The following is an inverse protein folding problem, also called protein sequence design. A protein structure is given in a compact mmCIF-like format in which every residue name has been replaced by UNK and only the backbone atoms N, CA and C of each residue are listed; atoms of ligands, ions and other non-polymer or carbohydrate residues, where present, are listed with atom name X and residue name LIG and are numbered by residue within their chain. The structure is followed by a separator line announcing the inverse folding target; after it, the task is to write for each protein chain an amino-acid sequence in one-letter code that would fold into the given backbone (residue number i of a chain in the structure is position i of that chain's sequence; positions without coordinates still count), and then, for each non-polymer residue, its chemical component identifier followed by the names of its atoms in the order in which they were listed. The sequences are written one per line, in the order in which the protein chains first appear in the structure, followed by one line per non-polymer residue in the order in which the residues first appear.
data_IF_950516787659
#
_entry.id   IF_950516787659
#
_cell.length_a   1.000
_cell.length_b   1.000
_cell.length_c   1.000
_cell.angle_alpha   90.00
_cell.angle_beta   90.00
_cell.angle_gamma   90.00
#
_symmetry.space_group_name_H-M   'P 1'
#
loop_
_entity.id
_entity.type
_entity.pdbx_description
1 polymer ?
2 non-polymer ?
3 non-polymer ?
4 non-polymer ?
5 non-polymer ?
6 water ?
#
# COMPACT_ATOMS: atom_id res chain seq x y z
N UNK A 1 -5.54 5.09 14.89
CA UNK A 1 -4.55 4.61 13.90
C UNK A 1 -4.28 5.68 12.87
N UNK A 2 -3.65 5.27 11.77
CA UNK A 2 -3.23 6.16 10.68
C UNK A 2 -4.34 7.06 10.13
N UNK A 3 -5.49 6.49 9.79
CA UNK A 3 -6.65 7.29 9.32
C UNK A 3 -7.13 8.33 10.31
N UNK A 4 -7.24 7.95 11.57
CA UNK A 4 -7.60 8.91 12.61
C UNK A 4 -6.49 9.98 12.74
N UNK A 5 -5.22 9.58 12.62
CA UNK A 5 -4.15 10.60 12.69
C UNK A 5 -4.30 11.70 11.63
N UNK A 6 -4.68 11.29 10.41
CA UNK A 6 -4.92 12.26 9.36
C UNK A 6 -6.07 13.21 9.79
N UNK A 7 -7.11 12.68 10.41
CA UNK A 7 -8.19 13.53 10.93
C UNK A 7 -7.71 14.48 12.06
N UNK A 8 -6.87 13.97 12.96
CA UNK A 8 -6.31 14.81 14.04
C UNK A 8 -5.48 15.96 13.47
N UNK A 9 -4.60 15.61 12.56
CA UNK A 9 -3.73 16.56 11.93
C UNK A 9 -4.48 17.60 11.13
N UNK A 10 -5.44 17.14 10.30
CA UNK A 10 -6.29 18.07 9.57
C UNK A 10 -7.10 18.98 10.46
N UNK A 11 -7.48 18.51 11.65
CA UNK A 11 -8.25 19.31 12.61
C UNK A 11 -7.58 20.60 13.03
N UNK A 12 -6.25 20.61 13.04
CA UNK A 12 -5.48 21.79 13.41
C UNK A 12 -4.26 21.87 12.49
N UNK A 13 -4.55 21.87 11.18
CA UNK A 13 -3.57 21.71 10.09
C UNK A 13 -2.35 22.62 10.21
N UNK A 14 -2.58 23.92 10.26
CA UNK A 14 -1.50 24.92 10.24
C UNK A 14 -0.59 24.74 11.47
N UNK A 15 -1.21 24.55 12.62
CA UNK A 15 -0.46 24.43 13.90
C UNK A 15 0.48 23.26 13.81
N UNK A 16 -0.06 22.11 13.45
CA UNK A 16 0.75 20.89 13.32
C UNK A 16 1.82 21.04 12.23
N UNK A 17 1.47 21.65 11.08
CA UNK A 17 2.40 21.83 9.97
C UNK A 17 3.60 22.65 10.41
N UNK A 18 3.30 23.65 11.23
CA UNK A 18 4.37 24.46 11.81
C UNK A 18 5.23 23.66 12.79
N UNK A 19 4.60 22.99 13.74
CA UNK A 19 5.39 22.24 14.74
C UNK A 19 6.30 21.22 14.09
N UNK A 20 5.82 20.60 13.02
CA UNK A 20 6.55 19.49 12.40
C UNK A 20 7.63 20.02 11.46
N UNK A 21 7.37 21.08 10.72
CA UNK A 21 8.41 21.65 9.83
C UNK A 21 9.57 22.18 10.66
N UNK A 22 9.24 22.86 11.74
CA UNK A 22 10.28 23.31 12.69
C UNK A 22 11.07 22.18 13.29
N UNK A 23 10.39 21.10 13.67
CA UNK A 23 11.11 19.91 14.21
C UNK A 23 12.13 19.38 13.21
N UNK A 24 11.69 19.34 11.95
CA UNK A 24 12.56 18.97 10.84
C UNK A 24 13.78 19.89 10.67
N UNK A 25 13.56 21.19 10.60
CA UNK A 25 14.62 22.13 10.35
C UNK A 25 15.60 22.16 11.51
N UNK A 26 15.07 22.00 12.74
CA UNK A 26 15.93 22.01 13.94
C UNK A 26 16.74 20.72 14.10
N UNK A 27 16.17 19.60 13.68
CA UNK A 27 16.88 18.31 13.68
C UNK A 27 17.98 18.24 12.64
N UNK A 28 17.68 18.79 11.46
CA UNK A 28 18.58 18.75 10.31
C UNK A 28 18.92 20.15 9.81
N UNK A 29 19.76 20.88 10.55
CA UNK A 29 20.00 22.26 10.16
C UNK A 29 20.54 22.44 8.71
N UNK A 30 21.28 21.47 8.18
CA UNK A 30 21.75 21.54 6.78
C UNK A 30 20.62 21.60 5.78
N UNK A 31 19.47 21.03 6.16
CA UNK A 31 18.29 21.05 5.29
C UNK A 31 17.74 22.46 5.03
N UNK A 32 18.09 23.44 5.87
CA UNK A 32 17.60 24.80 5.66
C UNK A 32 18.20 25.45 4.39
N UNK A 33 19.26 24.82 3.84
CA UNK A 33 19.85 25.10 2.50
C UNK A 33 18.83 25.19 1.37
N UNK A 34 17.80 24.36 1.45
CA UNK A 34 16.64 24.36 0.55
C UNK A 34 15.62 25.48 0.84
N UNK A 35 15.78 26.18 1.98
CA UNK A 35 14.80 27.12 2.46
C UNK A 35 15.55 28.36 2.84
N UNK A 36 16.25 28.93 1.87
CA UNK A 36 17.12 30.09 2.15
C UNK A 36 16.43 31.34 2.81
N UNK A 37 15.12 31.52 2.61
CA UNK A 37 14.40 32.66 3.18
C UNK A 37 13.86 32.44 4.61
N UNK A 38 14.19 31.29 5.19
CA UNK A 38 13.90 31.03 6.59
C UNK A 38 15.16 30.98 7.44
N UNK A 39 16.33 31.26 6.84
CA UNK A 39 17.60 31.32 7.60
C UNK A 39 17.60 32.44 8.63
N UNK A 40 18.23 32.16 9.76
CA UNK A 40 18.52 33.22 10.71
C UNK A 40 17.36 33.73 11.54
N UNK A 41 16.39 32.85 11.77
CA UNK A 41 15.13 33.13 12.45
C UNK A 41 14.81 32.01 13.45
N UNK A 42 14.40 32.40 14.65
CA UNK A 42 13.98 31.46 15.66
C UNK A 42 12.61 30.93 15.32
N UNK A 43 12.18 29.94 16.09
CA UNK A 43 10.87 29.28 15.81
C UNK A 43 9.78 30.30 15.87
N UNK A 44 9.74 31.13 16.92
CA UNK A 44 8.62 32.03 17.08
C UNK A 44 8.66 33.15 16.04
N UNK A 45 9.86 33.53 15.61
CA UNK A 45 10.10 34.49 14.54
C UNK A 45 9.51 33.98 13.23
N UNK A 46 9.83 32.72 12.89
CA UNK A 46 9.23 32.03 11.73
C UNK A 46 7.71 32.02 11.81
N UNK A 47 7.14 31.61 12.96
CA UNK A 47 5.67 31.52 13.11
C UNK A 47 4.97 32.86 12.96
N UNK A 48 5.65 33.94 13.31
CA UNK A 48 5.05 35.28 13.20
C UNK A 48 4.86 35.72 11.73
N UNK A 49 5.55 35.09 10.79
CA UNK A 49 5.45 35.45 9.38
C UNK A 49 4.31 34.69 8.72
N UNK A 50 3.34 35.43 8.21
CA UNK A 50 2.21 34.87 7.50
C UNK A 50 2.66 33.92 6.39
N UNK A 51 3.74 34.23 5.72
CA UNK A 51 4.22 33.35 4.64
C UNK A 51 4.64 31.96 5.11
N UNK A 52 5.18 31.89 6.33
CA UNK A 52 5.60 30.61 6.92
C UNK A 52 4.39 29.73 7.19
N UNK A 53 3.37 30.29 7.84
CA UNK A 53 2.14 29.55 8.08
C UNK A 53 1.48 29.10 6.77
N UNK A 54 1.44 30.00 5.81
CA UNK A 54 0.77 29.74 4.54
C UNK A 54 1.48 28.58 3.82
N UNK A 55 2.80 28.68 3.73
CA UNK A 55 3.61 27.65 3.05
C UNK A 55 3.43 26.30 3.73
N UNK A 56 3.62 26.30 5.05
CA UNK A 56 3.61 25.03 5.81
C UNK A 56 2.24 24.37 5.74
N UNK A 57 1.16 25.17 5.76
CA UNK A 57 -0.16 24.60 5.62
C UNK A 57 -0.34 24.03 4.17
N UNK A 58 0.09 24.73 3.12
CA UNK A 58 -0.14 24.17 1.76
C UNK A 58 0.62 22.84 1.60
N UNK A 59 1.81 22.74 2.19
CA UNK A 59 2.60 21.55 2.13
C UNK A 59 1.91 20.41 2.87
N UNK A 60 1.49 20.69 4.10
CA UNK A 60 0.86 19.68 4.93
C UNK A 60 -0.49 19.20 4.37
N UNK A 61 -1.22 20.12 3.74
CA UNK A 61 -2.48 19.77 3.07
C UNK A 61 -2.18 18.69 1.99
N UNK A 62 -1.20 18.90 1.12
CA UNK A 62 -0.89 17.89 0.11
C UNK A 62 -0.38 16.60 0.75
N UNK A 63 0.41 16.73 1.81
CA UNK A 63 0.84 15.57 2.52
C UNK A 63 -0.31 14.72 3.09
N UNK A 64 -1.33 15.38 3.62
CA UNK A 64 -2.46 14.70 4.12
C UNK A 64 -3.31 14.06 2.99
N UNK A 65 -3.41 14.72 1.84
CA UNK A 65 -4.13 14.18 0.67
C UNK A 65 -3.44 12.85 0.26
N UNK A 66 -2.10 12.90 0.17
CA UNK A 66 -1.30 11.72 -0.21
C UNK A 66 -1.49 10.59 0.82
N UNK A 67 -1.44 10.93 2.09
CA UNK A 67 -1.64 9.96 3.13
C UNK A 67 -3.03 9.36 3.05
N UNK A 68 -4.04 10.18 2.83
CA UNK A 68 -5.43 9.72 2.83
C UNK A 68 -5.70 8.83 1.61
N UNK A 69 -4.98 9.09 0.51
CA UNK A 69 -5.12 8.27 -0.71
C UNK A 69 -4.33 6.97 -0.67
N UNK A 70 -3.40 6.85 0.30
CA UNK A 70 -2.59 5.66 0.44
C UNK A 70 -3.47 4.45 0.84
N UNK A 71 -3.00 3.25 0.51
CA UNK A 71 -3.59 2.00 1.00
C UNK A 71 -2.59 1.31 1.89
N UNK A 72 -3.00 0.95 3.10
CA UNK A 72 -2.09 0.28 4.04
C UNK A 72 -0.72 1.00 4.13
N UNK A 73 -0.78 2.33 4.15
CA UNK A 73 0.44 3.19 4.25
C UNK A 73 1.37 3.14 3.05
N UNK A 74 0.83 2.69 1.92
CA UNK A 74 1.56 2.70 0.63
C UNK A 74 0.93 3.76 -0.24
N UNK A 75 1.69 4.80 -0.57
CA UNK A 75 1.10 5.88 -1.33
C UNK A 75 0.94 5.45 -2.79
N UNK A 76 -0.01 6.10 -3.45
CA UNK A 76 -0.13 5.92 -4.92
C UNK A 76 1.12 6.36 -5.67
N UNK A 77 1.47 5.57 -6.68
CA UNK A 77 2.55 5.95 -7.58
C UNK A 77 2.30 7.30 -8.23
N UNK A 78 1.05 7.61 -8.59
CA UNK A 78 0.72 8.90 -9.19
C UNK A 78 1.02 10.05 -8.24
N UNK A 79 0.70 9.89 -6.98
CA UNK A 79 1.07 10.94 -5.98
C UNK A 79 2.60 11.06 -5.84
N UNK A 80 3.30 9.94 -5.84
CA UNK A 80 4.77 10.03 -5.86
C UNK A 80 5.28 10.81 -7.05
N UNK A 81 4.75 10.52 -8.23
CA UNK A 81 5.13 11.24 -9.42
C UNK A 81 4.89 12.71 -9.29
N UNK A 82 3.73 13.08 -8.77
CA UNK A 82 3.41 14.50 -8.56
C UNK A 82 4.54 15.17 -7.75
N UNK A 83 4.91 14.55 -6.65
CA UNK A 83 5.95 15.11 -5.78
C UNK A 83 7.31 15.19 -6.47
N UNK A 84 7.61 14.24 -7.37
CA UNK A 84 8.91 14.20 -8.05
C UNK A 84 8.93 15.34 -9.07
N UNK A 85 7.80 15.50 -9.79
CA UNK A 85 7.72 16.43 -10.91
C UNK A 85 7.45 17.89 -10.57
N UNK A 86 6.98 18.17 -9.35
CA UNK A 86 6.82 19.56 -8.90
C UNK A 86 8.08 20.37 -9.11
N UNK A 87 7.95 21.53 -9.77
CA UNK A 87 9.08 22.46 -10.01
C UNK A 87 9.84 22.79 -8.71
N UNK A 88 9.07 22.93 -7.63
CA UNK A 88 9.58 23.26 -6.29
C UNK A 88 10.54 22.18 -5.73
N UNK A 89 10.41 20.93 -6.22
CA UNK A 89 11.19 19.79 -5.70
C UNK A 89 12.31 19.35 -6.64
N UNK A 90 12.65 20.23 -7.60
CA UNK A 90 13.67 19.95 -8.64
C UNK A 90 14.94 19.23 -8.15
N UNK A 91 15.77 19.90 -7.36
CA UNK A 91 17.04 19.30 -6.93
C UNK A 91 17.02 18.25 -5.81
N UNK A 92 15.84 17.86 -5.32
CA UNK A 92 15.73 16.97 -4.17
C UNK A 92 16.07 15.54 -4.46
N UNK A 93 16.47 14.86 -3.40
CA UNK A 93 16.68 13.43 -3.46
C UNK A 93 15.87 12.78 -2.35
N UNK A 94 15.80 11.44 -2.36
CA UNK A 94 14.90 10.76 -1.45
C UNK A 94 15.36 10.97 0.01
N UNK A 95 16.66 11.21 0.19
CA UNK A 95 17.15 11.46 1.54
C UNK A 95 16.49 12.66 2.19
N UNK A 96 16.14 13.67 1.41
CA UNK A 96 15.44 14.85 1.94
C UNK A 96 14.11 14.45 2.59
N UNK A 97 13.38 13.56 1.90
CA UNK A 97 12.12 12.99 2.37
C UNK A 97 12.27 12.04 3.57
N UNK A 98 13.30 11.21 3.56
CA UNK A 98 13.60 10.32 4.66
C UNK A 98 13.73 11.14 5.94
N UNK A 99 14.52 12.20 5.84
CA UNK A 99 14.77 13.09 7.03
C UNK A 99 13.47 13.76 7.53
N UNK A 100 12.67 14.25 6.60
CA UNK A 100 11.37 14.82 6.98
C UNK A 100 10.58 13.81 7.81
N UNK A 101 10.47 12.57 7.31
CA UNK A 101 9.67 11.57 7.98
C UNK A 101 10.27 11.09 9.30
N UNK A 102 11.58 11.07 9.42
CA UNK A 102 12.23 10.74 10.68
C UNK A 102 11.81 11.83 11.70
N UNK A 103 11.92 13.10 11.31
CA UNK A 103 11.52 14.25 12.21
C UNK A 103 10.04 14.18 12.60
N UNK A 104 9.17 13.81 11.62
CA UNK A 104 7.75 13.75 11.84
C UNK A 104 7.41 12.68 12.88
N UNK A 105 8.03 11.52 12.71
CA UNK A 105 7.84 10.38 13.63
C UNK A 105 8.34 10.71 15.04
N UNK A 106 9.48 11.36 15.11
CA UNK A 106 10.07 11.74 16.39
C UNK A 106 9.12 12.70 17.08
N UNK A 107 8.61 13.67 16.32
CA UNK A 107 7.62 14.66 16.84
C UNK A 107 6.39 13.94 17.42
N UNK A 108 5.86 12.98 16.67
CA UNK A 108 4.74 12.18 17.14
C UNK A 108 4.99 11.39 18.43
N UNK A 109 6.12 10.71 18.49
CA UNK A 109 6.51 9.97 19.68
C UNK A 109 6.66 10.88 20.92
N UNK A 110 7.12 12.10 20.73
CA UNK A 110 7.28 13.08 21.86
C UNK A 110 6.02 13.86 22.24
N UNK A 111 4.97 13.78 21.44
CA UNK A 111 3.75 14.55 21.69
C UNK A 111 3.00 13.80 22.80
N UNK A 112 2.08 14.44 23.48
CA UNK A 112 1.33 13.68 24.54
C UNK A 112 0.34 12.65 24.01
N UNK A 113 0.36 12.39 22.70
CA UNK A 113 -0.85 11.96 21.99
C UNK A 113 -0.67 10.62 21.36
N UNK A 114 -1.80 9.97 21.08
CA UNK A 114 -1.83 8.58 20.67
C UNK A 114 -1.69 8.41 19.14
N UNK A 115 -0.76 9.15 18.52
CA UNK A 115 -0.48 8.94 17.11
C UNK A 115 0.03 7.51 16.89
N UNK A 116 -0.27 6.94 15.73
CA UNK A 116 0.24 5.64 15.35
C UNK A 116 1.61 5.87 14.67
N UNK A 117 2.62 6.13 15.49
CA UNK A 117 3.91 6.57 14.96
C UNK A 117 4.57 5.51 14.06
N UNK A 118 4.33 4.26 14.36
CA UNK A 118 4.90 3.15 13.56
C UNK A 118 4.31 3.14 12.14
N UNK A 119 3.03 3.48 12.02
CA UNK A 119 2.38 3.62 10.71
C UNK A 119 2.96 4.77 9.92
N UNK A 120 3.22 5.90 10.56
CA UNK A 120 3.87 7.02 9.88
C UNK A 120 5.30 6.71 9.45
N UNK A 121 6.06 5.99 10.27
CA UNK A 121 7.44 5.61 9.93
C UNK A 121 7.42 4.83 8.62
N UNK A 122 6.49 3.86 8.61
CA UNK A 122 6.19 2.92 7.48
C UNK A 122 5.82 3.71 6.25
N UNK A 123 4.82 4.57 6.38
CA UNK A 123 4.40 5.46 5.30
C UNK A 123 5.57 6.25 4.73
N UNK A 124 6.42 6.82 5.61
CA UNK A 124 7.60 7.49 5.10
C UNK A 124 8.54 6.60 4.27
N UNK A 125 8.80 5.39 4.73
CA UNK A 125 9.68 4.46 4.01
C UNK A 125 9.07 4.10 2.66
N UNK A 126 7.77 3.85 2.67
CA UNK A 126 7.05 3.48 1.42
C UNK A 126 6.97 4.66 0.50
N UNK A 127 6.86 5.88 1.04
CA UNK A 127 6.87 7.05 0.20
C UNK A 127 8.26 7.24 -0.44
N UNK A 128 9.34 7.07 0.35
CA UNK A 128 10.68 7.12 -0.19
C UNK A 128 10.86 6.12 -1.35
N UNK A 129 10.38 4.88 -1.15
CA UNK A 129 10.45 3.82 -2.16
C UNK A 129 9.73 4.28 -3.42
N UNK A 130 8.52 4.78 -3.24
CA UNK A 130 7.70 5.26 -4.37
C UNK A 130 8.32 6.45 -5.08
N UNK A 131 8.94 7.38 -4.34
CA UNK A 131 9.63 8.46 -4.98
C UNK A 131 10.77 7.98 -5.90
N UNK A 132 11.52 7.00 -5.42
CA UNK A 132 12.59 6.41 -6.20
C UNK A 132 12.04 5.78 -7.48
N UNK A 133 10.97 5.02 -7.33
CA UNK A 133 10.31 4.34 -8.48
C UNK A 133 9.77 5.34 -9.47
N UNK A 134 9.33 6.53 -8.98
CA UNK A 134 8.87 7.64 -9.85
C UNK A 134 9.97 8.58 -10.38
N UNK A 135 11.23 8.22 -10.11
CA UNK A 135 12.38 8.82 -10.76
C UNK A 135 13.21 9.79 -9.95
N UNK A 136 12.93 9.92 -8.67
CA UNK A 136 13.79 10.70 -7.77
C UNK A 136 15.10 9.95 -7.47
N UNK A 137 16.22 10.66 -7.57
CA UNK A 137 17.55 10.12 -7.20
C UNK A 137 17.72 10.00 -5.69
N UNK B 1 6.24 -14.03 8.03
CA UNK B 1 5.27 -13.07 7.55
C UNK B 1 4.93 -13.34 6.10
N UNK B 2 4.44 -12.32 5.42
CA UNK B 2 3.90 -12.47 4.06
C UNK B 2 4.98 -12.95 3.08
N UNK B 3 6.16 -12.38 3.15
CA UNK B 3 7.25 -12.79 2.27
C UNK B 3 7.68 -14.23 2.44
N UNK B 4 7.76 -14.67 3.68
CA UNK B 4 8.07 -16.06 3.97
C UNK B 4 6.97 -16.99 3.47
N UNK B 5 5.73 -16.55 3.60
CA UNK B 5 4.59 -17.32 3.16
C UNK B 5 4.63 -17.58 1.64
N UNK B 6 5.11 -16.61 0.90
CA UNK B 6 5.29 -16.78 -0.57
C UNK B 6 6.30 -17.94 -0.82
N UNK B 7 7.39 -17.95 -0.04
CA UNK B 7 8.41 -19.02 -0.16
C UNK B 7 7.84 -20.35 0.28
N UNK B 8 7.07 -20.36 1.37
CA UNK B 8 6.41 -21.60 1.78
C UNK B 8 5.49 -22.18 0.69
N UNK B 9 4.65 -21.32 0.15
CA UNK B 9 3.68 -21.76 -0.87
C UNK B 9 4.43 -22.23 -2.10
N UNK B 10 5.41 -21.47 -2.53
CA UNK B 10 6.20 -21.84 -3.72
C UNK B 10 6.94 -23.16 -3.58
N UNK B 11 7.32 -23.55 -2.35
CA UNK B 11 8.00 -24.81 -2.16
C UNK B 11 7.17 -26.05 -2.35
N UNK B 12 5.82 -25.91 -2.33
CA UNK B 12 4.90 -27.01 -2.62
C UNK B 12 3.70 -26.47 -3.38
N UNK B 13 3.97 -25.71 -4.45
CA UNK B 13 2.97 -24.81 -4.99
C UNK B 13 1.81 -25.55 -5.65
N UNK B 14 2.12 -26.66 -6.34
CA UNK B 14 1.07 -27.47 -7.00
C UNK B 14 0.05 -28.01 -6.01
N UNK B 15 0.50 -28.51 -4.88
CA UNK B 15 -0.39 -28.99 -3.84
C UNK B 15 -1.19 -27.88 -3.17
N UNK B 16 -0.53 -26.79 -2.82
CA UNK B 16 -1.24 -25.64 -2.24
C UNK B 16 -2.26 -25.04 -3.19
N UNK B 17 -1.88 -24.89 -4.46
CA UNK B 17 -2.73 -24.31 -5.47
C UNK B 17 -4.00 -25.16 -5.61
N UNK B 18 -3.84 -26.47 -5.69
CA UNK B 18 -4.99 -27.34 -5.83
C UNK B 18 -5.87 -27.29 -4.58
N UNK B 19 -5.24 -27.38 -3.41
CA UNK B 19 -5.98 -27.41 -2.14
C UNK B 19 -6.71 -26.12 -1.96
N UNK B 20 -6.10 -24.97 -2.24
CA UNK B 20 -6.76 -23.68 -2.02
C UNK B 20 -7.89 -23.44 -3.00
N UNK B 21 -7.63 -23.74 -4.30
CA UNK B 21 -8.65 -23.52 -5.25
C UNK B 21 -9.86 -24.44 -5.03
N UNK B 22 -9.62 -25.68 -4.57
CA UNK B 22 -10.71 -26.56 -4.17
C UNK B 22 -11.49 -26.02 -2.99
N UNK B 23 -10.77 -25.47 -1.98
CA UNK B 23 -11.45 -24.86 -0.85
C UNK B 23 -12.38 -23.76 -1.30
N UNK B 24 -11.93 -22.95 -2.26
CA UNK B 24 -12.73 -21.90 -2.90
C UNK B 24 -13.99 -22.48 -3.55
N UNK B 25 -13.80 -23.50 -4.41
CA UNK B 25 -14.95 -24.01 -5.18
C UNK B 25 -15.96 -24.73 -4.26
N UNK B 26 -15.47 -25.32 -3.15
CA UNK B 26 -16.34 -26.01 -2.19
C UNK B 26 -17.06 -25.05 -1.22
N UNK B 27 -16.41 -23.96 -0.83
CA UNK B 27 -17.06 -22.94 -0.02
C UNK B 27 -18.14 -22.17 -0.78
N UNK B 28 -17.89 -21.93 -2.07
CA UNK B 28 -18.72 -21.13 -2.98
C UNK B 28 -19.11 -21.96 -4.20
N UNK B 29 -20.04 -22.93 -3.99
CA UNK B 29 -20.38 -23.84 -5.07
C UNK B 29 -20.90 -23.19 -6.36
N UNK B 30 -21.61 -22.06 -6.24
CA UNK B 30 -22.07 -21.35 -7.45
C UNK B 30 -20.92 -20.79 -8.31
N UNK B 31 -19.72 -20.66 -7.73
CA UNK B 31 -18.54 -20.27 -8.50
C UNK B 31 -18.17 -21.22 -9.63
N UNK B 32 -18.61 -22.48 -9.54
CA UNK B 32 -18.45 -23.40 -10.68
C UNK B 32 -19.18 -22.90 -11.92
N UNK B 33 -20.10 -21.94 -11.80
CA UNK B 33 -20.81 -21.36 -12.99
C UNK B 33 -19.80 -20.85 -14.04
N UNK B 34 -18.63 -20.39 -13.59
CA UNK B 34 -17.56 -19.96 -14.50
C UNK B 34 -16.76 -21.11 -15.13
N UNK B 35 -16.95 -22.32 -14.59
CA UNK B 35 -16.27 -23.56 -14.99
C UNK B 35 -17.34 -24.70 -15.13
N UNK B 36 -18.18 -24.59 -16.12
CA UNK B 36 -19.30 -25.56 -16.33
C UNK B 36 -18.92 -27.07 -16.29
N UNK B 37 -17.78 -27.48 -16.85
CA UNK B 37 -17.42 -28.91 -16.75
C UNK B 37 -16.73 -29.25 -15.41
N UNK B 38 -16.65 -28.32 -14.46
CA UNK B 38 -16.28 -28.74 -13.09
C UNK B 38 -17.46 -29.36 -12.29
N UNK B 39 -18.66 -29.24 -12.82
CA UNK B 39 -19.88 -29.72 -12.16
C UNK B 39 -19.92 -31.25 -12.03
N UNK B 40 -20.47 -31.73 -10.90
CA UNK B 40 -20.57 -33.16 -10.58
C UNK B 40 -19.28 -33.95 -10.48
N UNK B 41 -18.20 -33.26 -10.09
CA UNK B 41 -16.88 -33.82 -9.95
C UNK B 41 -16.47 -33.67 -8.52
N UNK B 42 -15.96 -34.75 -7.94
CA UNK B 42 -15.28 -34.67 -6.63
C UNK B 42 -13.92 -33.98 -6.78
N UNK B 43 -13.32 -33.65 -5.64
CA UNK B 43 -12.03 -33.04 -5.66
C UNK B 43 -11.00 -33.86 -6.43
N UNK B 44 -10.97 -35.17 -6.20
CA UNK B 44 -9.95 -36.02 -6.82
C UNK B 44 -10.18 -36.07 -8.32
N UNK B 45 -11.44 -36.05 -8.74
CA UNK B 45 -11.74 -36.02 -10.17
C UNK B 45 -11.29 -34.70 -10.80
N UNK B 46 -11.52 -33.56 -10.09
CA UNK B 46 -11.09 -32.28 -10.58
C UNK B 46 -9.60 -32.27 -10.76
N UNK B 47 -8.86 -32.86 -9.80
CA UNK B 47 -7.41 -32.85 -9.84
C UNK B 47 -6.88 -33.65 -11.06
N UNK B 48 -7.70 -34.57 -11.56
CA UNK B 48 -7.33 -35.36 -12.73
C UNK B 48 -7.85 -34.79 -14.06
N UNK B 49 -8.37 -33.57 -14.05
CA UNK B 49 -8.83 -32.87 -15.26
C UNK B 49 -7.77 -31.87 -15.67
N UNK B 50 -7.29 -31.96 -16.90
CA UNK B 50 -6.18 -31.09 -17.35
C UNK B 50 -6.44 -29.59 -17.24
N UNK B 51 -7.64 -29.14 -17.56
CA UNK B 51 -7.89 -27.69 -17.58
C UNK B 51 -7.91 -27.17 -16.11
N UNK B 52 -8.37 -28.00 -15.19
CA UNK B 52 -8.34 -27.64 -13.77
C UNK B 52 -6.89 -27.54 -13.28
N UNK B 53 -6.10 -28.57 -13.53
CA UNK B 53 -4.70 -28.59 -13.12
C UNK B 53 -3.98 -27.41 -13.75
N UNK B 54 -4.25 -27.16 -15.03
CA UNK B 54 -3.56 -26.09 -15.77
C UNK B 54 -3.92 -24.68 -15.30
N UNK B 55 -5.22 -24.40 -15.14
CA UNK B 55 -5.70 -23.11 -14.69
C UNK B 55 -5.13 -22.84 -13.28
N UNK B 56 -5.28 -23.83 -12.38
CA UNK B 56 -4.92 -23.69 -10.97
C UNK B 56 -3.41 -23.38 -10.83
N UNK B 57 -2.59 -24.10 -11.58
CA UNK B 57 -1.16 -23.83 -11.63
C UNK B 57 -0.88 -22.37 -12.03
N UNK B 58 -1.52 -21.91 -13.10
CA UNK B 58 -1.34 -20.56 -13.65
C UNK B 58 -1.77 -19.51 -12.65
N UNK B 59 -2.93 -19.75 -12.04
CA UNK B 59 -3.47 -18.86 -10.97
C UNK B 59 -2.41 -18.62 -9.92
N UNK B 60 -1.79 -19.68 -9.42
CA UNK B 60 -0.92 -19.54 -8.23
C UNK B 60 0.47 -19.09 -8.65
N UNK B 61 0.97 -19.53 -9.82
CA UNK B 61 2.26 -19.00 -10.27
C UNK B 61 2.18 -17.47 -10.39
N UNK B 62 1.10 -16.97 -11.01
CA UNK B 62 0.95 -15.51 -11.21
C UNK B 62 0.66 -14.82 -9.88
N UNK B 63 -0.18 -15.43 -9.06
CA UNK B 63 -0.58 -14.81 -7.80
C UNK B 63 0.65 -14.61 -6.92
N UNK B 64 1.54 -15.59 -6.90
CA UNK B 64 2.78 -15.46 -6.09
C UNK B 64 3.67 -14.36 -6.61
N UNK B 65 3.76 -14.19 -7.95
CA UNK B 65 4.52 -13.08 -8.52
C UNK B 65 3.93 -11.72 -8.09
N UNK B 66 2.60 -11.60 -8.18
CA UNK B 66 1.91 -10.37 -7.80
C UNK B 66 2.15 -10.06 -6.28
N UNK B 67 2.05 -11.10 -5.49
CA UNK B 67 2.38 -11.00 -4.02
C UNK B 67 3.80 -10.57 -3.82
N UNK B 68 4.75 -11.16 -4.56
CA UNK B 68 6.17 -10.88 -4.45
C UNK B 68 6.50 -9.44 -4.83
N UNK B 69 5.78 -8.86 -5.79
CA UNK B 69 6.06 -7.52 -6.26
C UNK B 69 5.37 -6.43 -5.40
N UNK B 70 4.46 -6.87 -4.53
CA UNK B 70 3.71 -5.97 -3.67
C UNK B 70 4.63 -5.35 -2.60
N UNK B 71 4.21 -4.20 -2.11
CA UNK B 71 4.82 -3.51 -0.97
C UNK B 71 3.78 -3.49 0.13
N UNK B 72 4.14 -4.05 1.27
CA UNK B 72 3.20 -4.13 2.39
C UNK B 72 1.78 -4.62 1.99
N UNK B 73 1.77 -5.66 1.19
CA UNK B 73 0.52 -6.30 0.78
C UNK B 73 -0.34 -5.46 -0.16
N UNK B 74 0.30 -4.47 -0.80
CA UNK B 74 -0.36 -3.60 -1.77
C UNK B 74 0.26 -3.93 -3.11
N UNK B 75 -0.55 -4.54 -4.04
CA UNK B 75 0.01 -4.85 -5.34
C UNK B 75 0.30 -3.66 -6.19
N UNK B 76 1.19 -3.86 -7.18
CA UNK B 76 1.43 -2.90 -8.20
C UNK B 76 0.20 -2.70 -9.05
N UNK B 77 -0.12 -1.44 -9.31
CA UNK B 77 -1.21 -1.09 -10.22
C UNK B 77 -1.07 -1.78 -11.59
N UNK B 78 0.16 -1.89 -12.09
CA UNK B 78 0.42 -2.63 -13.30
C UNK B 78 0.00 -4.08 -13.29
N UNK B 79 0.16 -4.74 -12.16
CA UNK B 79 -0.27 -6.12 -12.05
C UNK B 79 -1.79 -6.19 -12.08
N UNK B 80 -2.47 -5.25 -11.44
CA UNK B 80 -3.93 -5.23 -11.50
C UNK B 80 -4.41 -4.99 -12.93
N UNK B 81 -3.80 -4.05 -13.64
CA UNK B 81 -4.18 -3.78 -15.04
C UNK B 81 -4.02 -5.02 -15.93
N UNK B 82 -2.92 -5.76 -15.75
CA UNK B 82 -2.68 -7.01 -16.51
C UNK B 82 -3.75 -8.04 -16.23
N UNK B 83 -4.10 -8.22 -14.98
CA UNK B 83 -5.16 -9.15 -14.64
C UNK B 83 -6.52 -8.75 -15.27
N UNK B 84 -6.86 -7.47 -15.24
CA UNK B 84 -8.13 -7.00 -15.78
C UNK B 84 -8.22 -7.21 -17.29
N UNK B 85 -7.12 -6.98 -17.98
CA UNK B 85 -7.08 -7.14 -19.41
C UNK B 85 -6.75 -8.52 -19.93
N UNK B 86 -6.70 -9.51 -19.03
CA UNK B 86 -6.76 -10.91 -19.48
C UNK B 86 -8.13 -11.24 -20.07
N UNK B 87 -8.15 -11.65 -21.33
CA UNK B 87 -9.43 -11.82 -22.06
C UNK B 87 -10.37 -12.96 -21.60
N UNK B 88 -9.79 -14.07 -21.16
CA UNK B 88 -10.56 -15.21 -20.62
C UNK B 88 -11.19 -14.92 -19.24
N UNK B 89 -10.75 -13.81 -18.63
CA UNK B 89 -11.42 -13.18 -17.49
C UNK B 89 -12.49 -12.13 -17.78
N UNK B 90 -12.91 -12.02 -19.05
CA UNK B 90 -14.15 -11.33 -19.37
C UNK B 90 -15.27 -11.99 -18.59
N UNK B 91 -16.15 -11.19 -18.01
CA UNK B 91 -17.26 -11.75 -17.26
C UNK B 91 -16.94 -12.06 -15.81
N UNK B 92 -15.69 -11.97 -15.38
CA UNK B 92 -15.40 -11.93 -13.95
C UNK B 92 -15.61 -10.55 -13.39
N UNK B 93 -15.87 -10.56 -12.09
CA UNK B 93 -16.05 -9.35 -11.31
C UNK B 93 -15.19 -9.46 -10.03
N UNK B 94 -15.07 -8.34 -9.32
CA UNK B 94 -14.23 -8.35 -8.12
C UNK B 94 -14.67 -9.40 -7.11
N UNK B 95 -15.98 -9.71 -7.09
CA UNK B 95 -16.51 -10.69 -6.18
C UNK B 95 -15.92 -12.07 -6.34
N UNK B 96 -15.57 -12.46 -7.56
CA UNK B 96 -14.93 -13.75 -7.80
C UNK B 96 -13.57 -13.82 -7.06
N UNK B 97 -12.80 -12.75 -7.14
CA UNK B 97 -11.48 -12.65 -6.50
C UNK B 97 -11.58 -12.55 -4.96
N UNK B 98 -12.54 -11.76 -4.49
CA UNK B 98 -12.87 -11.62 -3.06
C UNK B 98 -13.06 -13.00 -2.44
N UNK B 99 -13.91 -13.81 -3.09
CA UNK B 99 -14.25 -15.14 -2.62
C UNK B 99 -13.06 -16.10 -2.60
N UNK B 100 -12.24 -16.01 -3.63
CA UNK B 100 -10.99 -16.80 -3.65
C UNK B 100 -10.14 -16.46 -2.43
N UNK B 101 -9.99 -15.18 -2.17
CA UNK B 101 -9.14 -14.79 -1.02
C UNK B 101 -9.74 -15.12 0.33
N UNK B 102 -11.06 -15.03 0.48
CA UNK B 102 -11.67 -15.47 1.71
C UNK B 102 -11.33 -16.95 1.98
N UNK B 103 -11.46 -17.79 0.94
CA UNK B 103 -11.18 -19.21 1.07
C UNK B 103 -9.70 -19.47 1.37
N UNK B 104 -8.82 -18.73 0.69
CA UNK B 104 -7.38 -18.79 0.92
C UNK B 104 -7.02 -18.48 2.41
N UNK B 105 -7.58 -17.40 2.92
CA UNK B 105 -7.34 -17.02 4.30
C UNK B 105 -7.87 -18.08 5.29
N UNK B 106 -9.08 -18.59 5.04
CA UNK B 106 -9.65 -19.62 5.89
C UNK B 106 -8.81 -20.89 5.89
N UNK B 107 -8.33 -21.29 4.71
CA UNK B 107 -7.39 -22.39 4.54
C UNK B 107 -6.12 -22.21 5.40
N UNK B 108 -5.54 -21.01 5.33
CA UNK B 108 -4.33 -20.71 6.11
C UNK B 108 -4.60 -20.83 7.58
N UNK B 109 -5.72 -20.29 8.03
CA UNK B 109 -6.07 -20.31 9.45
C UNK B 109 -6.28 -21.74 9.96
N UNK B 110 -6.85 -22.61 9.11
CA UNK B 110 -7.11 -23.98 9.45
C UNK B 110 -5.87 -24.89 9.34
N UNK B 111 -4.80 -24.40 8.72
CA UNK B 111 -3.64 -25.22 8.47
C UNK B 111 -2.86 -25.29 9.76
N UNK B 112 -2.00 -26.28 9.90
CA UNK B 112 -1.19 -26.40 11.14
C UNK B 112 -0.07 -25.35 11.32
N UNK B 113 0.02 -24.39 10.41
CA UNK B 113 1.26 -23.70 10.06
C UNK B 113 1.16 -22.22 10.34
N UNK B 114 2.32 -21.61 10.32
CA UNK B 114 2.48 -20.25 10.83
C UNK B 114 2.35 -19.20 9.72
N UNK B 115 1.35 -19.36 8.85
CA UNK B 115 1.06 -18.36 7.84
C UNK B 115 0.60 -17.07 8.49
N UNK B 116 0.93 -15.97 7.86
CA UNK B 116 0.49 -14.66 8.32
C UNK B 116 -0.85 -14.39 7.62
N UNK B 117 -1.90 -14.98 8.18
CA UNK B 117 -3.20 -14.98 7.49
C UNK B 117 -3.79 -13.58 7.37
N UNK B 118 -3.54 -12.74 8.38
CA UNK B 118 -3.93 -11.34 8.30
C UNK B 118 -3.33 -10.61 7.10
N UNK B 119 -2.06 -10.87 6.79
CA UNK B 119 -1.45 -10.23 5.63
C UNK B 119 -2.13 -10.66 4.33
N UNK B 120 -2.46 -11.95 4.25
CA UNK B 120 -3.16 -12.48 3.05
C UNK B 120 -4.54 -11.87 2.92
N UNK B 121 -5.21 -11.64 4.06
CA UNK B 121 -6.52 -11.00 4.05
C UNK B 121 -6.38 -9.58 3.50
N UNK B 122 -5.39 -8.83 4.01
CA UNK B 122 -5.08 -7.51 3.46
C UNK B 122 -4.75 -7.54 1.97
N UNK B 123 -3.88 -8.47 1.58
CA UNK B 123 -3.47 -8.63 0.19
C UNK B 123 -4.70 -8.82 -0.72
N UNK B 124 -5.59 -9.70 -0.32
CA UNK B 124 -6.82 -9.95 -1.07
C UNK B 124 -7.70 -8.74 -1.23
N UNK B 125 -7.91 -8.01 -0.13
CA UNK B 125 -8.68 -6.76 -0.18
C UNK B 125 -8.01 -5.71 -1.06
N UNK B 126 -6.68 -5.57 -0.94
CA UNK B 126 -5.93 -4.60 -1.70
C UNK B 126 -5.88 -4.93 -3.20
N UNK B 127 -5.83 -6.24 -3.52
CA UNK B 127 -5.89 -6.67 -4.90
C UNK B 127 -7.26 -6.36 -5.47
N UNK B 128 -8.32 -6.71 -4.77
CA UNK B 128 -9.66 -6.36 -5.20
C UNK B 128 -9.81 -4.86 -5.44
N UNK B 129 -9.30 -4.03 -4.53
CA UNK B 129 -9.36 -2.61 -4.72
C UNK B 129 -8.61 -2.17 -5.99
N UNK B 130 -7.41 -2.72 -6.19
CA UNK B 130 -6.59 -2.39 -7.34
C UNK B 130 -7.27 -2.85 -8.64
N UNK B 131 -7.91 -3.99 -8.59
CA UNK B 131 -8.63 -4.50 -9.75
C UNK B 131 -9.79 -3.57 -10.12
N UNK B 132 -10.55 -3.10 -9.12
CA UNK B 132 -11.58 -2.12 -9.33
C UNK B 132 -11.05 -0.82 -9.96
N UNK B 133 -9.97 -0.27 -9.41
CA UNK B 133 -9.37 0.96 -9.94
C UNK B 133 -8.87 0.79 -11.39
N UNK B 134 -8.43 -0.43 -11.73
CA UNK B 134 -7.96 -0.76 -13.08
C UNK B 134 -9.08 -1.09 -14.07
N UNK B 135 -10.33 -1.16 -13.62
CA UNK B 135 -11.46 -1.34 -14.51
C UNK B 135 -12.31 -2.59 -14.37
N UNK B 136 -12.02 -3.47 -13.42
CA UNK B 136 -12.89 -4.63 -13.16
C UNK B 136 -14.24 -4.21 -12.56
N UNK B 137 -15.31 -4.80 -13.10
CA UNK B 137 -16.65 -4.57 -12.59
C UNK B 137 -16.90 -5.32 -11.28
#
# INVERSE_FOLDING_TARGET
GFKQDIATLRGDLRTYAQDIFLAFLNKYPDEKRNFKNYVGKSDQELKSMAKFGDHTEKVFNLMMEVADRATDCVPLASDASTLVQMKQHSGLTTGNFEKLFVALVEYMRASGQSFDSQSWDRFGKNLVSALSSAGMK
GFKQDIATLRGDLRTYAQDIFLAFLNKYPDEKRNFKNYVGKSDQELKSMAKFGDHTEKVFNLMMEVADRATDCVPLASDASTLVQMKQHSGLTTGNFEKLFVALVEYMRASGQSFDSQSWDRFGKNLVSALSSAGMK
#
